data_IF_058355297050
#
_entry.id   IF_058355297050
#
_cell.length_a   1.000
_cell.length_b   1.000
_cell.length_c   1.000
_cell.angle_alpha   90.00
_cell.angle_beta   90.00
_cell.angle_gamma   90.00
#
_symmetry.space_group_name_H-M   'P 1'
#
loop_
_entity.id
_entity.type
_entity.pdbx_description
1 polymer ?
#
# COMPACT_ATOMS: atom_id res chain seq x y z
N UNK A 1 36.59 -76.75 77.38
CA UNK A 1 34.92 -76.66 77.41
C UNK A 1 34.61 -75.95 76.20
N UNK A 2 33.51 -77.19 75.34
CA UNK A 2 32.94 -76.61 74.37
C UNK A 2 31.51 -75.07 73.98
N UNK A 3 31.35 -74.77 73.18
CA UNK A 3 30.12 -74.21 72.32
C UNK A 3 30.29 -72.64 72.61
N UNK A 4 29.76 -72.06 70.96
CA UNK A 4 28.94 -72.91 70.23
C UNK A 4 28.85 -71.43 69.39
N UNK A 5 29.32 -71.43 68.25
CA UNK A 5 28.62 -70.49 67.24
C UNK A 5 27.16 -69.70 67.64
N UNK A 6 26.92 -68.38 67.32
CA UNK A 6 25.87 -68.44 66.80
C UNK A 6 26.25 -67.46 65.33
N UNK A 7 25.83 -67.78 64.38
CA UNK A 7 25.75 -66.96 63.37
C UNK A 7 24.62 -65.99 62.99
N UNK A 8 24.46 -64.55 63.18
CA UNK A 8 23.20 -63.79 63.06
C UNK A 8 23.47 -63.26 61.50
N UNK A 9 22.90 -63.40 60.49
CA UNK A 9 22.58 -63.16 59.04
C UNK A 9 21.53 -62.03 59.41
N UNK A 10 22.35 -60.42 59.31
CA UNK A 10 21.26 -59.32 58.68
C UNK A 10 21.34 -59.22 57.53
N UNK A 11 19.80 -59.63 56.98
CA UNK A 11 19.18 -59.07 55.62
C UNK A 11 18.73 -57.93 55.67
N UNK A 12 19.85 -56.87 55.78
CA UNK A 12 19.53 -55.31 55.71
C UNK A 12 19.07 -55.06 53.98
N UNK A 13 17.80 -54.79 54.00
CA UNK A 13 17.05 -54.27 52.54
C UNK A 13 17.65 -52.98 52.55
N UNK A 14 18.05 -52.79 51.75
CA UNK A 14 18.89 -51.66 50.78
C UNK A 14 17.61 -50.86 49.64
N UNK A 15 16.93 -50.34 50.53
CA UNK A 15 15.61 -49.35 49.93
C UNK A 15 16.48 -48.42 49.36
N UNK A 16 16.74 -48.63 48.40
CA UNK A 16 17.45 -46.93 47.72
C UNK A 16 16.50 -45.80 47.67
N UNK A 17 16.47 -45.52 48.62
CA UNK A 17 16.15 -43.81 48.11
C UNK A 17 16.83 -43.33 47.12
N UNK A 18 16.22 -43.08 45.95
CA UNK A 18 16.77 -42.06 44.96
C UNK A 18 16.17 -40.94 45.79
N UNK A 19 17.27 -40.50 46.26
CA UNK A 19 17.57 -38.93 46.40
C UNK A 19 17.83 -38.28 44.96
N UNK A 20 16.49 -37.57 44.11
CA UNK A 20 16.42 -36.54 43.73
C UNK A 20 17.70 -35.18 43.86
N UNK A 21 18.71 -35.52 43.83
CA UNK A 21 20.02 -34.54 44.50
C UNK A 21 19.69 -33.42 43.75
N UNK A 22 18.83 -32.40 44.23
CA UNK A 22 18.49 -31.22 43.90
C UNK A 22 19.70 -30.49 44.11
N UNK A 23 20.82 -30.19 43.62
CA UNK A 23 21.96 -29.24 44.46
C UNK A 23 21.63 -27.87 43.79
N UNK A 24 20.57 -27.97 44.86
CA UNK A 24 20.43 -25.83 44.74
C UNK A 24 21.78 -24.85 45.34
N UNK A 25 22.54 -24.39 44.74
CA UNK A 25 23.24 -23.63 44.70
C UNK A 25 22.95 -22.62 45.66
N UNK A 26 24.35 -22.77 47.05
CA UNK A 26 24.06 -22.44 48.20
C UNK A 26 24.63 -21.13 48.32
N UNK A 27 24.71 -20.46 46.96
CA UNK A 27 24.82 -18.96 46.86
C UNK A 27 23.45 -18.21 46.76
N UNK A 28 23.07 -16.94 47.25
CA UNK A 28 22.30 -16.63 46.86
C UNK A 28 22.22 -16.52 45.37
N UNK A 29 21.28 -17.15 44.49
CA UNK A 29 21.43 -16.67 43.57
C UNK A 29 19.72 -15.81 42.97
N UNK A 30 20.52 -14.48 43.23
CA UNK A 30 19.73 -13.42 42.85
C UNK A 30 19.13 -13.61 41.38
N UNK A 31 19.51 -14.65 40.77
CA UNK A 31 19.51 -13.82 39.05
C UNK A 31 17.55 -14.16 38.65
N UNK A 32 17.12 -15.03 39.63
CA UNK A 32 15.33 -15.35 39.51
C UNK A 32 14.91 -15.77 41.19
N UNK A 33 13.86 -14.33 40.95
CA UNK A 33 12.86 -14.62 42.15
C UNK A 33 11.55 -14.28 41.67
N UNK A 34 11.28 -15.73 42.35
CA UNK A 34 9.58 -15.85 42.82
C UNK A 34 9.27 -15.17 43.64
N UNK A 35 8.67 -14.67 43.71
CA UNK A 35 7.81 -13.38 45.14
C UNK A 35 6.08 -13.37 44.76
N UNK A 36 5.26 -13.67 45.27
CA UNK A 36 3.49 -13.90 45.05
C UNK A 36 3.32 -12.54 44.27
N UNK A 37 3.85 -12.08 43.61
CA UNK A 37 4.02 -11.35 42.49
C UNK A 37 4.29 -11.36 41.06
N UNK A 38 5.04 -12.41 40.53
CA UNK A 38 5.53 -13.19 39.51
C UNK A 38 6.96 -13.59 39.72
N UNK A 39 7.38 -14.11 38.30
CA UNK A 39 8.76 -14.54 37.82
C UNK A 39 9.74 -13.12 37.98
N UNK A 40 10.50 -12.53 38.09
CA UNK A 40 11.75 -11.88 38.19
C UNK A 40 12.78 -12.02 37.51
N UNK A 41 13.43 -12.16 36.77
CA UNK A 41 14.13 -11.96 36.05
C UNK A 41 15.24 -10.77 36.33
N UNK A 42 16.55 -11.20 36.88
CA UNK A 42 17.53 -9.83 37.12
C UNK A 42 18.27 -9.74 35.88
N UNK A 43 18.75 -8.27 35.22
CA UNK A 43 19.35 -8.12 34.28
C UNK A 43 20.76 -8.22 34.86
N UNK A 44 21.78 -9.02 33.65
CA UNK A 44 23.35 -8.91 34.29
C UNK A 44 23.56 -7.75 33.93
N UNK A 45 24.94 -7.87 35.15
CA UNK A 45 25.83 -6.12 35.44
C UNK A 45 27.01 -6.78 34.28
N UNK A 46 27.10 -6.81 32.90
CA UNK A 46 28.17 -7.04 31.90
C UNK A 46 28.65 -6.31 30.91
N UNK A 47 29.65 -5.60 30.49
CA UNK A 47 30.09 -4.88 29.73
C UNK A 47 29.78 -5.48 27.73
N UNK A 48 29.51 -6.42 27.74
CA UNK A 48 29.18 -6.96 26.42
C UNK A 48 27.40 -7.42 26.85
N UNK A 49 27.10 -7.03 25.11
CA UNK A 49 25.99 -7.52 25.14
C UNK A 49 25.24 -9.06 25.85
N UNK A 50 23.85 -8.76 26.02
CA UNK A 50 23.29 -9.71 26.72
C UNK A 50 21.95 -10.37 26.68
N UNK A 51 21.25 -11.37 26.79
CA UNK A 51 20.26 -11.90 26.61
C UNK A 51 19.60 -12.65 27.77
N UNK A 52 18.66 -12.41 28.34
CA UNK A 52 17.85 -13.63 29.17
C UNK A 52 16.46 -13.58 29.25
N UNK A 53 16.03 -14.87 29.57
CA UNK A 53 14.52 -15.31 28.87
C UNK A 53 14.62 -16.58 28.94
N UNK A 54 13.50 -17.30 28.64
CA UNK A 54 12.58 -18.37 28.43
C UNK A 54 13.69 -18.77 26.91
N UNK A 55 14.90 -19.76 26.93
CA UNK A 55 14.76 -20.25 25.48
C UNK A 55 14.12 -21.73 25.28
N UNK A 56 14.35 -22.27 23.91
CA UNK A 56 14.35 -23.80 23.76
C UNK A 56 15.58 -24.06 22.96
N UNK A 57 16.27 -25.35 23.35
CA UNK A 57 17.79 -25.48 22.79
C UNK A 57 17.33 -26.81 22.70
N UNK A 58 18.18 -27.00 21.62
CA UNK A 58 19.07 -29.03 21.20
C UNK A 58 20.30 -29.30 21.55
N UNK A 59 20.89 -29.93 22.21
CA UNK A 59 22.12 -30.26 22.41
C UNK A 59 22.86 -29.63 22.99
N UNK A 60 23.25 -28.53 22.71
CA UNK A 60 23.38 -27.16 23.54
C UNK A 60 23.56 -26.13 23.90
N UNK A 61 23.78 -25.41 25.03
CA UNK A 61 22.82 -24.07 25.52
C UNK A 61 23.11 -23.07 24.51
N UNK A 62 24.36 -23.04 23.57
CA UNK A 62 24.50 -21.92 22.25
C UNK A 62 23.77 -22.49 21.17
N UNK A 63 23.03 -23.29 20.86
CA UNK A 63 22.02 -23.83 20.16
C UNK A 63 20.69 -23.47 20.41
N UNK A 64 20.07 -22.62 20.13
CA UNK A 64 19.09 -22.75 20.12
C UNK A 64 17.51 -22.55 19.14
N UNK A 65 16.48 -23.36 19.69
CA UNK A 65 15.44 -22.92 18.64
C UNK A 65 14.81 -21.94 18.19
N UNK A 66 14.25 -21.67 19.52
CA UNK A 66 13.10 -20.41 19.60
C UNK A 66 13.15 -19.95 21.18
N UNK A 67 12.89 -18.92 21.26
CA UNK A 67 13.43 -18.23 22.83
C UNK A 67 12.08 -16.78 23.08
N UNK A 68 12.03 -16.73 23.71
CA UNK A 68 11.59 -15.15 24.34
C UNK A 68 12.45 -14.67 25.63
N UNK A 69 12.51 -13.40 25.78
CA UNK A 69 13.16 -12.81 26.76
C UNK A 69 13.71 -11.62 26.12
N UNK A 70 14.38 -10.77 27.08
CA UNK A 70 15.01 -9.49 27.02
C UNK A 70 16.22 -9.64 26.54
N UNK A 71 16.42 -8.53 25.84
CA UNK A 71 17.87 -8.59 24.90
C UNK A 71 18.82 -7.06 25.44
N UNK A 72 19.56 -6.46 25.73
CA UNK A 72 20.65 -5.49 26.11
C UNK A 72 22.16 -4.90 25.73
N UNK A 73 22.59 -4.55 26.63
CA UNK A 73 23.92 -4.37 27.00
C UNK A 73 24.25 -3.41 27.74
N UNK A 74 25.20 -3.95 28.74
CA UNK A 74 25.14 -3.28 30.10
C UNK A 74 23.91 -2.62 30.56
N UNK A 75 23.80 -1.49 31.26
CA UNK A 75 22.47 -1.22 32.16
C UNK A 75 21.28 -0.55 30.71
N UNK A 76 21.67 -1.08 29.08
CA UNK A 76 20.38 -0.80 28.27
C UNK A 76 19.76 -1.54 27.99
N UNK A 77 18.47 -2.08 27.87
CA UNK A 77 17.73 -3.02 27.54
C UNK A 77 17.04 -2.41 25.90
N UNK A 78 17.35 -2.75 25.04
CA UNK A 78 17.08 -3.00 23.66
C UNK A 78 15.85 -3.74 23.39
N UNK A 79 15.09 -4.34 23.70
CA UNK A 79 14.39 -5.15 23.04
C UNK A 79 13.82 -6.68 24.20
N UNK A 80 12.36 -6.34 24.45
CA UNK A 80 12.16 -7.94 24.53
C UNK A 80 11.68 -8.43 22.77
N UNK A 81 11.54 -9.59 23.35
CA UNK A 81 11.74 -10.32 21.96
C UNK A 81 10.70 -11.84 21.91
N UNK A 82 10.17 -12.37 20.92
CA UNK A 82 9.82 -13.64 21.14
C UNK A 82 10.19 -14.39 19.28
N UNK A 83 11.00 -15.17 19.50
CA UNK A 83 11.41 -15.38 17.92
C UNK A 83 11.95 -16.80 17.77
N UNK A 84 12.13 -17.32 16.41
CA UNK A 84 13.25 -18.73 16.24
C UNK A 84 14.20 -18.60 15.89
N UNK A 85 14.98 -19.31 15.80
CA UNK A 85 16.35 -19.42 15.20
C UNK A 85 17.59 -19.86 16.18
N UNK A 86 18.66 -19.93 16.10
CA UNK A 86 19.96 -20.31 16.43
C UNK A 86 20.53 -19.33 17.69
N UNK A 87 19.98 -18.14 17.52
CA UNK A 87 20.26 -16.79 18.27
C UNK A 87 18.92 -15.81 18.28
N UNK A 88 17.57 -16.51 19.00
CA UNK A 88 16.74 -15.74 19.22
C UNK A 88 16.45 -13.83 19.72
N UNK A 89 17.26 -13.73 20.18
CA UNK A 89 17.12 -12.51 20.90
C UNK A 89 18.25 -11.04 19.24
N UNK A 90 18.36 -12.15 18.55
CA UNK A 90 19.63 -11.39 17.22
C UNK A 90 18.64 -11.65 15.95
N UNK A 91 17.67 -12.93 16.12
CA UNK A 91 17.21 -13.10 14.81
C UNK A 91 16.28 -12.09 13.97
N UNK A 92 15.69 -12.40 12.50
CA UNK A 92 15.06 -11.50 12.00
C UNK A 92 13.31 -12.14 11.68
N UNK A 93 13.81 -13.36 12.31
CA UNK A 93 11.93 -13.82 12.18
C UNK A 93 10.99 -13.94 13.42
N UNK A 94 11.50 -13.15 14.16
CA UNK A 94 10.56 -13.11 15.45
C UNK A 94 9.67 -11.85 15.48
N UNK A 95 9.40 -11.54 16.64
CA UNK A 95 8.42 -10.49 17.22
C UNK A 95 9.39 -9.88 18.26
N UNK A 96 9.17 -8.53 18.08
CA UNK A 96 10.30 -7.77 19.17
C UNK A 96 9.47 -6.45 19.38
N UNK A 97 9.69 -6.13 20.88
CA UNK A 97 9.05 -4.73 21.32
C UNK A 97 10.03 -4.04 21.97
N UNK A 98 10.25 -2.88 21.34
CA UNK A 98 11.38 -1.85 22.12
C UNK A 98 11.14 -1.32 23.17
N UNK A 99 11.85 -0.43 24.28
CA UNK A 99 11.37 0.33 25.02
C UNK A 99 10.13 1.42 25.11
N UNK A 100 10.36 1.96 23.82
CA UNK A 100 9.54 2.97 23.34
C UNK A 100 8.00 2.52 22.91
N UNK A 101 7.63 0.90 22.87
CA UNK A 101 6.62 0.68 23.09
C UNK A 101 6.54 0.33 21.08
N UNK A 102 7.46 0.65 20.37
CA UNK A 102 7.01 -0.46 18.99
C UNK A 102 7.57 -1.76 19.14
N UNK A 103 6.41 -2.39 17.92
CA UNK A 103 6.36 -3.46 17.73
C UNK A 103 6.92 -4.06 15.91
N UNK A 104 8.40 -4.79 16.17
CA UNK A 104 8.72 -5.08 14.98
C UNK A 104 8.23 -6.60 14.85
N UNK A 105 7.94 -7.28 13.59
CA UNK A 105 7.83 -8.07 13.29
C UNK A 105 8.78 -8.41 12.13
N UNK A 106 9.31 -9.49 12.27
CA UNK A 106 10.70 -9.90 11.09
C UNK A 106 11.52 -8.45 11.29
N UNK A 107 11.27 -7.78 11.62
CA UNK A 107 12.59 -6.39 12.07
C UNK A 107 12.60 -6.21 13.36
N UNK A 108 14.04 -5.71 13.74
CA UNK A 108 14.23 -5.40 15.04
C UNK A 108 14.35 -3.73 15.66
N UNK A 109 14.00 -3.46 14.20
CA UNK A 109 14.40 -1.58 14.21
C UNK A 109 12.99 -1.02 13.76
N UNK A 110 11.59 -1.27 14.38
CA UNK A 110 10.42 -0.95 14.10
C UNK A 110 10.55 0.78 13.92
N UNK A 111 10.43 1.34 12.61
CA UNK A 111 10.06 2.76 12.73
C UNK A 111 8.73 3.36 12.93
N UNK A 112 7.83 2.52 13.31
CA UNK A 112 6.49 3.22 13.83
C UNK A 112 6.17 1.69 14.92
N UNK A 113 4.90 2.44 15.54
CA UNK A 113 4.23 1.49 16.23
C UNK A 113 3.89 -0.10 16.32
N UNK A 114 3.77 -0.09 14.82
CA UNK A 114 3.82 -1.54 14.45
C UNK A 114 4.92 -1.66 13.00
N UNK A 115 5.63 -2.34 12.70
CA UNK A 115 6.37 -2.90 11.66
C UNK A 115 6.76 -3.78 11.29
N UNK A 116 5.94 -4.16 9.62
CA UNK A 116 6.54 -5.66 9.53
C UNK A 116 7.40 -5.91 8.52
N UNK A 117 8.11 -6.61 8.48
CA UNK A 117 8.76 -6.53 7.68
C UNK A 117 8.88 -7.75 6.98
N UNK A 118 7.83 -7.77 5.70
CA UNK A 118 6.80 -9.00 4.80
C UNK A 118 5.62 -8.60 4.72
N UNK A 119 5.09 -9.92 4.17
CA UNK A 119 3.86 -9.30 3.85
C UNK A 119 2.57 -10.04 5.34
N UNK A 120 1.71 -9.00 5.13
CA UNK A 120 0.11 -8.75 6.11
C UNK A 120 -1.08 -9.40 4.78
N UNK A 121 -1.24 -10.74 5.74
CA UNK A 121 -2.26 -11.26 5.17
C UNK A 121 -3.81 -11.16 6.29
N UNK A 122 -4.66 -10.42 5.73
CA UNK A 122 -5.86 -10.10 6.44
C UNK A 122 -6.73 -10.47 5.68
N UNK A 123 -8.26 -10.47 6.45
CA UNK A 123 -9.19 -11.16 5.75
C UNK A 123 -9.85 -9.03 5.37
N UNK A 124 -9.79 -8.47 6.50
CA UNK A 124 -10.54 -7.25 6.66
C UNK A 124 -9.27 -6.43 7.16
N UNK A 125 -9.13 -5.20 6.91
CA UNK A 125 -8.39 -3.80 7.62
C UNK A 125 -9.29 -2.51 7.31
N UNK A 126 -10.02 -2.28 8.58
CA UNK A 126 -10.57 -1.05 8.79
C UNK A 126 -9.37 0.36 9.24
N UNK A 127 -9.22 0.77 8.31
CA UNK A 127 -8.43 2.34 9.15
C UNK A 127 -8.69 3.41 9.51
N UNK A 128 -8.46 3.91 10.74
CA UNK A 128 -9.61 4.98 11.23
C UNK A 128 -8.60 6.24 10.60
N UNK A 129 -8.47 7.30 10.20
CA UNK A 129 -8.07 8.62 9.92
C UNK A 129 -8.67 9.88 10.17
N UNK A 130 -8.16 10.63 10.90
CA UNK A 130 -9.22 11.93 10.96
C UNK A 130 -9.16 12.71 9.91
N UNK A 131 -8.80 12.45 8.63
CA UNK A 131 -9.01 12.99 7.17
C UNK A 131 -10.27 12.91 6.89
N UNK A 132 -10.93 14.42 6.24
CA UNK A 132 -12.60 14.28 6.00
C UNK A 132 -12.34 13.79 4.56
N UNK A 133 -13.26 13.13 4.65
CA UNK A 133 -13.92 12.60 2.97
C UNK A 133 -13.89 13.49 2.22
N UNK A 134 -13.86 13.15 1.07
CA UNK A 134 -13.78 14.19 0.21
C UNK A 134 -15.29 14.65 -0.58
N UNK A 135 -16.44 14.09 0.12
CA UNK A 135 -17.85 14.76 0.04
C UNK A 135 -17.93 16.59 -0.69
N UNK A 136 -16.64 17.31 -0.07
CA UNK A 136 -16.95 18.50 -0.20
C UNK A 136 -16.80 19.26 -2.06
N UNK A 137 -16.04 17.81 -2.78
CA UNK A 137 -16.10 18.20 -3.69
C UNK A 137 -17.32 18.74 -4.90
N UNK A 138 -18.78 18.28 -4.18
CA UNK A 138 -19.75 18.47 -5.11
C UNK A 138 -20.69 19.53 -4.38
N UNK A 139 -19.63 20.58 -3.53
CA UNK A 139 -20.32 21.38 -3.07
C UNK A 139 -20.41 22.82 -4.06
N UNK A 140 -21.01 23.70 -4.25
CA UNK A 140 -21.45 24.89 -4.68
C UNK A 140 -20.03 25.28 -5.03
N UNK A 141 -19.22 26.24 -4.51
CA UNK A 141 -18.28 26.65 -4.24
C UNK A 141 -16.95 25.84 -3.99
N UNK A 142 -16.88 24.74 -4.17
CA UNK A 142 -15.35 23.93 -4.74
C UNK A 142 -14.96 24.09 -6.29
N UNK A 143 -13.66 24.59 -6.31
CA UNK A 143 -13.27 25.23 -6.69
C UNK A 143 -12.58 24.21 -8.01
N UNK A 144 -13.45 23.43 -8.75
CA UNK A 144 -13.13 22.38 -9.86
C UNK A 144 -12.05 23.27 -10.76
N UNK A 145 -10.96 22.55 -11.38
CA UNK A 145 -9.90 22.91 -11.83
C UNK A 145 -9.86 22.76 -13.22
N UNK A 146 -8.97 23.54 -14.15
CA UNK A 146 -9.74 23.14 -15.74
C UNK A 146 -8.93 22.11 -15.72
N UNK A 147 -9.60 21.56 -16.93
CA UNK A 147 -8.78 20.26 -17.77
C UNK A 147 -7.79 20.49 -18.43
N UNK A 148 -7.19 21.73 -19.09
CA UNK A 148 -6.21 22.78 -19.76
C UNK A 148 -4.74 22.44 -18.56
N UNK A 149 -5.37 23.26 -17.56
CA UNK A 149 -4.52 23.32 -16.08
C UNK A 149 -4.03 21.97 -15.98
N UNK A 150 -4.65 20.92 -15.76
CA UNK A 150 -4.41 19.82 -14.99
C UNK A 150 -3.33 19.04 -16.50
N UNK A 151 -3.91 19.09 -18.48
CA UNK A 151 -2.91 18.67 -19.09
C UNK A 151 -1.90 19.19 -19.03
N UNK A 152 -1.46 20.54 -18.46
CA UNK A 152 -0.40 21.08 -18.31
C UNK A 152 0.61 20.53 -17.45
N UNK A 153 -0.33 20.15 -16.25
CA UNK A 153 0.60 19.78 -14.95
C UNK A 153 0.95 18.24 -15.37
N UNK A 154 -0.02 17.67 -15.87
CA UNK A 154 0.39 15.84 -16.13
C UNK A 154 1.46 15.83 -17.19
N UNK A 155 1.88 17.00 -17.92
CA UNK A 155 2.30 17.07 -19.19
C UNK A 155 4.10 17.30 -18.56
N UNK A 156 4.10 18.26 -17.49
CA UNK A 156 5.24 18.78 -17.10
C UNK A 156 5.77 17.52 -15.56
N UNK A 157 4.93 17.18 -15.14
CA UNK A 157 4.93 16.10 -13.61
C UNK A 157 4.75 14.44 -13.94
N UNK A 158 4.23 14.56 -15.45
CA UNK A 158 4.07 12.54 -14.82
C UNK A 158 3.03 12.42 -14.34
N UNK A 159 2.52 12.77 -13.53
CA UNK A 159 1.33 12.40 -12.19
C UNK A 159 0.34 13.38 -12.57
N UNK A 160 -0.67 12.81 -11.71
CA UNK A 160 -2.26 14.29 -11.35
C UNK A 160 -1.64 14.77 -10.43
N UNK A 161 -1.73 16.10 -10.41
CA UNK A 161 -1.65 17.06 -9.00
C UNK A 161 -2.41 16.22 -7.58
N UNK A 162 -2.12 16.76 -6.39
CA UNK A 162 -2.04 16.23 -5.28
C UNK A 162 -1.38 14.75 -4.93
N UNK A 163 -1.87 13.57 -5.97
CA UNK A 163 -1.27 12.53 -6.29
C UNK A 163 0.54 12.52 -5.92
N UNK A 164 1.42 11.95 -4.92
CA UNK A 164 2.53 11.79 -4.70
C UNK A 164 3.26 11.09 -6.03
N UNK A 165 4.15 11.46 -6.09
CA UNK A 165 4.84 10.84 -7.31
C UNK A 165 6.04 9.36 -7.23
N UNK A 166 5.74 8.64 -8.23
CA UNK A 166 6.61 7.23 -7.89
C UNK A 166 7.62 7.68 -7.04
N UNK A 167 8.40 8.60 -7.15
CA UNK A 167 9.83 9.19 -6.64
C UNK A 167 9.55 9.23 -4.86
N UNK A 168 8.23 9.62 -4.67
CA UNK A 168 8.30 10.01 -3.27
C UNK A 168 7.47 8.84 -2.48
N UNK A 169 6.52 8.06 -3.15
CA UNK A 169 6.50 6.35 -2.68
C UNK A 169 7.89 5.81 -2.27
N UNK A 170 8.59 5.54 -3.35
CA UNK A 170 9.89 5.12 -3.21
C UNK A 170 10.27 4.97 -2.10
N UNK A 171 10.50 6.51 -2.13
CA UNK A 171 11.15 7.05 -0.45
C UNK A 171 10.67 6.94 0.96
N UNK A 172 9.09 7.07 0.71
CA UNK A 172 8.26 7.92 1.74
C UNK A 172 7.27 6.59 2.12
N UNK A 173 7.08 5.39 1.23
CA UNK A 173 6.04 4.24 1.28
C UNK A 173 4.64 4.90 0.84
N UNK A 174 3.97 4.46 1.17
CA UNK A 174 2.38 4.61 0.71
C UNK A 174 1.22 4.60 1.75
N UNK A 175 0.77 6.06 2.21
CA UNK A 175 -0.20 5.81 3.15
C UNK A 175 -1.55 5.51 2.29
N UNK A 176 -1.84 4.11 2.62
CA UNK A 176 -3.18 3.54 2.29
C UNK A 176 -4.54 4.09 2.52
N UNK A 177 -4.62 4.93 3.64
CA UNK A 177 -5.71 5.75 3.56
C UNK A 177 -6.07 7.01 3.08
N UNK A 178 -5.00 7.70 3.20
CA UNK A 178 -4.56 9.34 2.39
C UNK A 178 -4.83 8.86 1.11
N UNK A 179 -4.22 7.96 0.02
CA UNK A 179 -4.02 7.84 -1.26
C UNK A 179 -5.49 6.99 -1.66
N UNK A 180 -6.26 6.65 -0.74
CA UNK A 180 -7.95 5.91 -1.40
C UNK A 180 -8.44 7.42 -1.23
N UNK A 181 -8.23 7.93 -0.13
CA UNK A 181 -8.82 9.46 0.14
C UNK A 181 -9.03 10.02 -1.50
N UNK A 182 -7.65 10.67 -1.31
CA UNK A 182 -7.18 11.46 -2.54
C UNK A 182 -7.56 10.59 -3.62
N UNK A 183 -7.84 9.27 -4.23
CA UNK A 183 -8.32 8.29 -5.32
C UNK A 183 -9.94 8.71 -5.48
N UNK A 184 -10.78 8.87 -3.95
CA UNK A 184 -11.92 9.09 -4.15
C UNK A 184 -12.25 10.64 -4.71
N UNK A 185 -11.81 12.04 -4.43
CA UNK A 185 -11.84 12.71 -4.12
C UNK A 185 -11.53 12.79 -5.80
N UNK A 186 -10.27 12.54 -6.89
CA UNK A 186 -10.12 12.08 -8.26
C UNK A 186 -11.48 11.87 -9.22
N UNK A 187 -11.62 10.43 -8.50
CA UNK A 187 -13.80 10.38 -8.79
C UNK A 187 -14.19 10.69 -8.69
N UNK A 188 -14.21 11.94 -7.75
CA UNK A 188 -15.40 12.81 -7.65
C UNK A 188 -15.58 13.50 -8.92
N UNK A 189 -14.20 14.03 -8.75
CA UNK A 189 -14.04 15.83 -9.69
C UNK A 189 -14.26 14.87 -11.18
N UNK A 190 -14.10 13.82 -11.61
CA UNK A 190 -14.13 13.00 -12.89
C UNK A 190 -15.33 13.00 -12.86
N UNK A 191 -16.11 12.74 -12.00
CA UNK A 191 -17.65 12.39 -12.36
C UNK A 191 -18.34 13.90 -12.31
N UNK A 192 -18.07 15.12 -12.13
CA UNK A 192 -18.45 16.83 -12.44
C UNK A 192 -18.07 16.96 -14.10
N UNK A 193 -16.71 16.73 -14.11
CA UNK A 193 -16.44 16.66 -15.83
C UNK A 193 -17.40 15.73 -16.91
N UNK A 194 -17.50 14.83 -16.67
CA UNK A 194 -18.69 13.66 -16.94
C UNK A 194 -20.03 14.42 -17.21
N UNK A 195 -20.35 14.80 -16.21
CA UNK A 195 -21.46 15.85 -15.80
C UNK A 195 -21.92 16.64 -16.87
N UNK A 196 -20.87 17.60 -17.23
CA UNK A 196 -20.46 18.78 -17.97
C UNK A 196 -20.72 18.30 -19.20
N UNK A 197 -19.92 17.27 -19.53
CA UNK A 197 -19.63 16.74 -21.19
C UNK A 197 -21.16 16.40 -21.11
N UNK A 198 -21.82 15.39 -20.81
CA UNK A 198 -22.82 14.74 -21.00
C UNK A 198 -23.91 16.02 -21.34
N UNK A 199 -24.12 16.91 -20.63
CA UNK A 199 -24.47 18.04 -20.86
C UNK A 199 -24.22 19.21 -22.16
N UNK A 200 -22.87 19.33 -22.16
CA UNK A 200 -22.78 19.97 -23.64
C UNK A 200 -22.78 19.07 -24.72
N UNK A 201 -22.83 17.76 -24.93
CA UNK A 201 -22.74 16.31 -25.78
C UNK A 201 -24.73 16.86 -26.33
N UNK A 202 -25.67 16.58 -24.88
CA UNK A 202 -27.06 16.94 -25.28
C UNK A 202 -27.24 17.91 -25.54
N UNK A 203 -26.49 19.06 -25.49
CA UNK A 203 -26.93 20.21 -26.12
C UNK A 203 -26.55 20.47 -27.71
N UNK A 204 -25.33 19.62 -27.63
CA UNK A 204 -24.90 19.87 -29.24
C UNK A 204 -25.92 18.79 -30.29
N UNK A 205 -26.28 17.76 -29.46
CA UNK A 205 -27.45 16.91 -30.39
C UNK A 205 -28.80 17.74 -31.15
N UNK A 206 -28.81 18.69 -29.39
CA UNK A 206 -30.31 19.48 -29.88
C UNK A 206 -30.01 20.42 -31.18
N UNK A 207 -29.84 21.31 -30.94
CA UNK A 207 -28.85 22.13 -32.04
C UNK A 207 -28.52 21.32 -33.29
N UNK A 208 -27.66 19.97 -33.53
CA UNK A 208 -27.39 19.14 -34.68
C UNK A 208 -29.30 18.80 -35.30
N UNK A 209 -30.20 18.56 -34.27
CA UNK A 209 -31.29 18.31 -34.66
C UNK A 209 -31.84 19.56 -35.26
N UNK A 210 -31.80 20.48 -34.49
CA UNK A 210 -32.86 21.52 -35.15
C UNK A 210 -31.66 22.45 -35.99
N UNK A 211 -30.89 22.37 -36.92
CA UNK A 211 -30.36 22.29 -37.65
C UNK A 211 -30.26 21.24 -38.89
N UNK A 212 -30.61 20.29 -38.71
CA UNK A 212 -31.56 19.41 -39.71
C UNK A 212 -32.90 19.44 -39.84
N UNK A 213 -33.65 20.19 -38.94
CA UNK A 213 -35.19 20.43 -39.25
C UNK A 213 -35.12 21.48 -40.24
N UNK A 214 -34.16 22.14 -39.46
CA UNK A 214 -34.46 23.64 -40.64
C UNK A 214 -33.95 23.51 -41.73
N UNK A 215 -32.38 22.67 -42.13
CA UNK A 215 -32.28 22.05 -43.64
C UNK A 215 -33.46 21.59 -44.49
N UNK A 216 -34.06 20.37 -43.58
CA UNK A 216 -35.06 19.70 -44.01
C UNK A 216 -36.08 20.76 -44.79
N UNK A 217 -36.74 21.87 -43.98
CA UNK A 217 -37.68 22.70 -44.52
C UNK A 217 -37.03 23.80 -45.69
N UNK A 218 -36.08 24.17 -45.38
CA UNK A 218 -35.79 24.75 -46.66
C UNK A 218 -35.66 24.01 -48.25
N UNK A 219 -35.10 22.46 -47.61
CA UNK A 219 -34.88 21.59 -48.98
C UNK A 219 -36.48 22.00 -49.75
N UNK A 220 -37.68 21.29 -48.67
CA UNK A 220 -39.02 21.45 -48.63
C UNK A 220 -39.52 22.73 -49.56
N UNK A 221 -39.19 23.70 -49.00
CA UNK A 221 -39.32 25.12 -49.75
C UNK A 221 -38.88 25.14 -50.83
N UNK A 222 -37.49 24.81 -51.55
CA UNK A 222 -36.72 25.32 -52.88
C UNK A 222 -36.06 24.48 -53.65
N UNK A 223 -36.12 23.14 -53.31
CA UNK A 223 -36.06 21.94 -53.98
C UNK A 223 -34.28 21.79 -54.38
N UNK A 224 -33.72 22.42 -53.12
CA UNK A 224 -32.04 22.89 -53.74
C UNK A 224 -31.71 22.70 -52.29
N UNK A 225 -30.42 22.17 -51.83
CA UNK A 225 -29.65 22.75 -50.83
C UNK A 225 -29.40 23.99 -50.26
N UNK A 226 -29.05 24.86 -49.48
CA UNK A 226 -28.87 26.08 -49.47
C UNK A 226 -27.61 26.73 -50.44
N UNK A 227 -27.61 27.31 -50.87
CA UNK A 227 -26.62 28.01 -51.93
C UNK A 227 -25.67 28.72 -50.72
N UNK A 228 -24.28 28.31 -50.64
CA UNK A 228 -23.32 29.12 -50.05
C UNK A 228 -23.36 30.58 -51.02
N UNK A 229 -23.60 31.51 -50.37
CA UNK A 229 -23.45 32.89 -51.11
C UNK A 229 -21.90 33.06 -51.61
N UNK A 230 -21.94 33.15 -52.71
CA UNK A 230 -20.51 33.31 -53.35
C UNK A 230 -20.17 34.88 -52.35
N UNK A 231 -18.39 34.61 -51.37
CA UNK A 231 -18.19 35.00 -50.65
C UNK A 231 -18.38 36.15 -51.14
N UNK A 232 -18.65 37.89 -50.58
CA UNK A 232 -18.88 39.02 -50.96
C UNK A 232 -17.39 39.64 -50.70
N UNK A 233 -16.56 39.23 -52.38
CA UNK A 233 -15.31 39.63 -52.67
C UNK A 233 -15.79 41.40 -52.16
N UNK A 234 -14.85 41.47 -51.18
CA UNK A 234 -13.75 43.06 -51.07
C UNK A 234 -12.05 42.62 -50.61
N UNK A 235 -11.83 43.08 -52.21
CA UNK A 235 -10.86 42.95 -52.11
C UNK A 235 -9.35 43.07 -51.03
N UNK A 236 -9.49 43.37 -50.28
CA UNK A 236 -8.65 43.37 -49.00
C UNK A 236 -9.13 42.13 -48.57
N UNK A 237 -10.23 41.84 -48.33
CA UNK A 237 -10.32 40.05 -47.47
C UNK A 237 -9.36 39.37 -48.42
N UNK A 238 -9.14 38.76 -50.29
CA UNK A 238 -8.38 38.03 -50.88
C UNK A 238 -7.61 38.14 -50.08
N UNK A 239 -6.65 38.60 -49.72
CA UNK A 239 -5.33 38.25 -49.12
C UNK A 239 -5.51 37.69 -47.90
N UNK A 240 -6.17 37.69 -46.41
CA UNK A 240 -6.57 37.40 -45.41
C UNK A 240 -7.17 36.27 -45.73
N UNK A 241 -8.21 36.21 -46.88
CA UNK A 241 -8.91 34.70 -46.82
C UNK A 241 -8.23 34.00 -47.50
N UNK A 242 -7.67 34.32 -48.09
CA UNK A 242 -6.15 32.95 -49.03
C UNK A 242 -5.46 32.58 -47.90
N UNK A 243 -4.85 33.19 -46.89
CA UNK A 243 -3.95 33.07 -45.64
C UNK A 243 -5.03 32.31 -45.11
N UNK A 244 -6.19 32.29 -44.04
CA UNK A 244 -6.98 32.05 -43.39
C UNK A 244 -7.51 30.80 -44.15
N UNK A 245 -8.00 30.66 -45.00
CA UNK A 245 -8.37 29.30 -45.66
C UNK A 245 -7.29 28.26 -46.48
N UNK A 246 -6.01 28.84 -46.39
CA UNK A 246 -4.75 27.90 -46.58
C UNK A 246 -4.34 27.63 -44.51
N UNK A 247 -4.67 28.45 -43.89
CA UNK A 247 -4.82 27.78 -42.30
C UNK A 247 -5.73 26.85 -41.91
N UNK A 248 -7.04 26.97 -42.67
CA UNK A 248 -8.40 26.16 -42.27
C UNK A 248 -7.81 24.93 -42.91
N UNK A 249 -7.38 24.74 -44.35
CA UNK A 249 -7.27 23.70 -44.83
C UNK A 249 -5.65 22.55 -43.80
N UNK A 250 -5.08 23.68 -44.23
CA UNK A 250 -3.72 23.06 -42.54
C UNK A 250 -4.46 22.42 -41.56
N UNK A 251 -5.36 23.12 -40.67
CA UNK A 251 -6.10 22.52 -39.97
C UNK A 251 -7.06 21.63 -40.08
N UNK A 252 -7.86 21.58 -41.27
CA UNK A 252 -8.62 20.41 -41.60
C UNK A 252 -7.56 19.20 -42.02
N UNK A 253 -6.36 19.20 -42.68
CA UNK A 253 -5.49 18.21 -43.01
C UNK A 253 -5.07 17.55 -41.46
N UNK A 254 -4.37 18.62 -40.48
CA UNK A 254 -4.22 18.03 -39.41
C UNK A 254 -4.95 17.32 -38.55
N UNK A 255 -6.43 17.82 -38.45
CA UNK A 255 -7.72 17.26 -37.77
C UNK A 255 -7.90 15.83 -38.75
N UNK A 256 -7.57 15.74 -39.82
CA UNK A 256 -8.24 14.97 -40.57
C UNK A 256 -6.76 13.44 -40.30
N UNK A 257 -5.77 13.90 -40.11
CA UNK A 257 -4.38 12.88 -39.89
C UNK A 257 -4.28 12.62 -38.43
N UNK A 258 -5.24 13.56 -37.40
CA UNK A 258 -5.61 13.42 -36.04
C UNK A 258 -6.67 12.34 -36.11
N UNK A 259 -7.98 12.39 -36.65
CA UNK A 259 -8.80 11.25 -36.54
C UNK A 259 -8.45 9.85 -37.29
N UNK A 260 -7.38 10.13 -38.20
CA UNK A 260 -6.92 8.39 -38.84
C UNK A 260 -6.08 7.87 -37.45
N UNK A 261 -5.32 8.51 -36.78
CA UNK A 261 -4.34 8.12 -35.93
C UNK A 261 -5.41 7.41 -34.58
N UNK A 262 -6.10 8.10 -34.41
CA UNK A 262 -7.23 8.16 -33.08
C UNK A 262 -8.37 6.97 -33.25
N UNK A 263 -8.04 6.57 -35.10
CA UNK A 263 -9.46 5.31 -35.39
C UNK A 263 -8.18 4.28 -35.42
N UNK A 264 -6.51 4.29 -35.68
CA UNK A 264 -6.05 3.33 -35.70
C UNK A 264 -5.21 3.10 -33.86
N UNK A 265 -5.58 3.81 -33.10
CA UNK A 265 -5.20 3.32 -31.71
C UNK A 265 -6.66 2.68 -31.41
N UNK A 266 -7.94 2.81 -31.93
CA UNK A 266 -9.30 2.34 -31.04
C UNK A 266 -9.34 1.03 -31.64
N UNK A 267 -8.74 1.03 -33.17
CA UNK A 267 -8.59 -0.40 -33.65
C UNK A 267 -7.40 -1.37 -33.04
N UNK A 268 -6.49 -0.71 -32.50
CA UNK A 268 -5.58 -1.91 -31.69
C UNK A 268 -5.49 -1.71 -30.29
N UNK A 269 -6.74 -0.96 -29.78
CA UNK A 269 -7.45 -1.40 -28.30
C UNK A 269 -8.53 -3.05 -28.77
N UNK A 270 -9.19 -2.45 -29.91
CA UNK A 270 -10.25 -3.13 -29.99
C UNK A 270 -9.96 -4.82 -30.13
N UNK A 271 -8.28 -5.14 -31.05
CA UNK A 271 -7.53 -5.30 -30.76
C UNK A 271 -7.26 -6.74 -29.77
N UNK A 272 -6.53 -5.95 -28.79
CA UNK A 272 -6.20 -6.11 -27.45
C UNK A 272 -6.95 -6.72 -26.45
N UNK A 273 -8.30 -5.88 -26.86
CA UNK A 273 -9.67 -6.27 -25.38
C UNK A 273 -9.99 -7.81 -26.39
N UNK A 274 -9.84 -8.10 -27.62
CA UNK A 274 -9.98 -9.39 -28.11
C UNK A 274 -9.17 -10.62 -27.54
N UNK A 275 -8.03 -9.83 -27.50
CA UNK A 275 -6.97 -11.48 -27.09
C UNK A 275 -6.99 -11.22 -25.25
N UNK A 276 -7.65 -10.43 -24.49
CA UNK A 276 -7.56 -10.22 -23.51
C UNK A 276 -8.97 -11.55 -22.83
N UNK A 277 -10.25 -11.22 -23.66
CA UNK A 277 -11.29 -11.75 -23.17
C UNK A 277 -11.01 -13.37 -23.99
N UNK A 278 -10.17 -13.26 -24.93
CA UNK A 278 -9.65 -15.11 -25.07
C UNK A 278 -8.60 -15.73 -23.84
N UNK A 279 -8.20 -14.48 -23.98
CA UNK A 279 -7.22 -15.41 -22.17
C UNK A 279 -7.98 -15.82 -20.99
N UNK A 280 -8.99 -14.80 -20.41
CA UNK A 280 -9.26 -15.42 -19.06
C UNK A 280 -9.82 -16.69 -19.17
N UNK A 281 -9.70 -17.47 -18.16
CA UNK A 281 -10.11 -19.15 -18.22
C UNK A 281 -11.46 -18.99 -18.10
N UNK A 282 -12.21 -19.82 -18.74
CA UNK A 282 -13.36 -20.23 -18.27
C UNK A 282 -13.44 -20.99 -17.45
N UNK A 283 -13.73 -20.33 -15.87
CA UNK A 283 -14.38 -20.60 -15.06
C UNK A 283 -15.69 -21.68 -15.50
#
# INVERSE_FOLDING_TARGET
MKSTTLVLLFFTCSCSLLWAQNEYPTAKNEYIKIDGGGLNLMRPVTTGGWARGMHFYNGNLDTHYMGMGLHGSGDNLYRFYIAYGQSPWTSNLGLYILPNGNTGIGTNNPEAKLAVNGNILAKEVKVKTDISVPDYVFEPDYDLPELSEIAAYVKEHKHLPEIPSAKDIEKGGLDLAEMNLLLLKKVEELTLYLMEKDKKEKHMEADIQELKTELAAYIEANGHLPRIPPAIETEKERIELGDMSGRLLEKIEELTRYIIDQHKRISEMDERIKQLEKSEPKS
#
